data_IF_466367364830
#
_entry.id   IF_466367364830
#
_cell.length_a   1.000
_cell.length_b   1.000
_cell.length_c   1.000
_cell.angle_alpha   90.00
_cell.angle_beta   90.00
_cell.angle_gamma   90.00
#
_symmetry.space_group_name_H-M   'P 1'
#
loop_
_entity.id
_entity.type
_entity.pdbx_description
1 polymer ?
#
# COMPACT_ATOMS: atom_id res chain seq x y z
N UNK A 1 -20.97 -10.17 11.99
CA UNK A 1 -19.65 -10.29 12.79
C UNK A 1 -20.02 -11.33 13.58
N UNK A 2 -20.76 -10.90 14.76
CA UNK A 2 -20.71 -11.94 15.81
C UNK A 2 -21.54 -13.25 15.59
N UNK A 3 -22.12 -13.89 14.56
CA UNK A 3 -22.22 -15.02 14.34
C UNK A 3 -20.71 -16.00 14.06
N UNK A 4 -19.98 -15.61 13.37
CA UNK A 4 -18.96 -15.78 12.72
C UNK A 4 -17.57 -16.15 14.18
N UNK A 5 -18.05 -14.92 15.22
CA UNK A 5 -17.05 -14.89 16.45
C UNK A 5 -17.67 -16.27 17.14
N UNK A 6 -18.81 -16.14 17.32
CA UNK A 6 -19.07 -17.23 18.29
C UNK A 6 -19.16 -18.11 17.54
N UNK A 7 -19.01 -18.74 16.39
CA UNK A 7 -18.46 -19.83 15.78
C UNK A 7 -16.81 -20.35 16.04
N UNK A 8 -16.33 -19.11 15.90
CA UNK A 8 -14.96 -19.62 16.05
C UNK A 8 -14.26 -20.16 17.24
N UNK A 9 -15.81 -19.46 18.65
CA UNK A 9 -15.39 -19.62 19.76
C UNK A 9 -16.09 -21.06 20.16
N UNK A 10 -17.14 -21.08 19.74
CA UNK A 10 -17.33 -22.44 20.07
C UNK A 10 -16.70 -23.92 19.68
N UNK A 11 -16.15 -23.47 18.22
CA UNK A 11 -15.20 -24.66 17.84
C UNK A 11 -13.91 -24.76 18.22
N UNK A 12 -13.52 -23.38 19.24
CA UNK A 12 -12.28 -23.32 20.45
C UNK A 12 -10.96 -23.38 18.67
N UNK A 13 -11.68 -22.62 17.96
CA UNK A 13 -10.31 -22.23 17.19
C UNK A 13 -9.80 -20.90 17.36
N UNK A 14 -7.93 -21.21 17.45
CA UNK A 14 -6.90 -20.31 18.14
C UNK A 14 -6.67 -19.47 17.07
N UNK A 15 -7.24 -18.72 16.71
CA UNK A 15 -6.86 -17.99 15.42
C UNK A 15 -7.25 -16.73 15.62
N UNK A 16 -6.45 -15.27 15.08
CA UNK A 16 -6.85 -13.74 15.73
C UNK A 16 -8.18 -13.86 14.52
N UNK A 17 -8.93 -13.26 14.87
CA UNK A 17 -10.28 -12.26 14.41
C UNK A 17 -9.96 -11.28 13.14
N UNK A 18 -9.90 -10.94 12.35
CA UNK A 18 -9.87 -9.37 11.42
C UNK A 18 -11.13 -9.02 10.97
N UNK A 19 -11.70 -7.94 11.21
CA UNK A 19 -12.78 -7.51 10.85
C UNK A 19 -12.48 -6.37 9.41
N UNK A 20 -12.47 -7.16 8.28
CA UNK A 20 -12.54 -6.35 6.79
C UNK A 20 -12.94 -5.43 6.50
N UNK A 21 -12.21 -4.22 6.34
CA UNK A 21 -13.40 -2.58 6.39
C UNK A 21 -12.97 -1.92 5.18
N UNK A 22 -13.82 -1.60 4.51
CA UNK A 22 -13.24 -0.85 2.94
C UNK A 22 -13.67 0.48 3.43
N UNK A 23 -12.59 1.32 3.90
CA UNK A 23 -12.92 3.24 4.09
C UNK A 23 -12.89 3.89 3.12
N UNK A 24 -13.96 4.37 2.32
CA UNK A 24 -14.10 5.42 1.38
C UNK A 24 -13.37 6.78 1.81
N UNK A 25 -13.00 7.45 0.63
CA UNK A 25 -12.74 8.66 0.80
C UNK A 25 -13.60 9.65 1.39
N UNK A 26 -14.65 9.69 1.56
CA UNK A 26 -15.75 10.48 2.10
C UNK A 26 -15.60 10.21 3.63
N UNK A 27 -15.56 9.20 4.17
CA UNK A 27 -15.29 8.43 5.38
C UNK A 27 -14.20 9.01 6.73
N UNK A 28 -13.12 9.86 5.41
CA UNK A 28 -12.12 10.07 5.44
C UNK A 28 -11.93 11.24 5.85
N UNK A 29 -12.21 12.14 4.61
CA UNK A 29 -12.47 13.78 4.96
C UNK A 29 -13.49 14.34 5.54
N UNK A 30 -15.16 13.23 5.97
CA UNK A 30 -15.99 13.52 7.06
C UNK A 30 -15.49 13.15 8.25
N UNK A 31 -15.76 14.17 9.10
CA UNK A 31 -15.26 13.98 10.69
C UNK A 31 -16.37 13.26 11.05
N UNK A 32 -17.76 13.39 10.60
CA UNK A 32 -18.43 12.61 11.41
C UNK A 32 -18.72 11.18 10.75
N UNK A 33 -18.63 11.27 9.93
CA UNK A 33 -18.76 10.01 9.22
C UNK A 33 -17.22 8.73 9.37
N UNK A 34 -16.39 9.51 9.92
CA UNK A 34 -14.87 9.00 10.35
C UNK A 34 -15.52 8.34 11.49
N UNK A 35 -16.13 9.32 11.94
CA UNK A 35 -16.21 8.92 14.10
C UNK A 35 -17.14 7.91 14.07
N UNK A 36 -18.19 7.85 12.98
CA UNK A 36 -19.04 6.83 13.27
C UNK A 36 -18.59 5.43 12.53
N UNK A 37 -17.58 4.97 11.32
CA UNK A 37 -16.90 4.08 11.26
C UNK A 37 -16.10 3.45 12.00
N UNK A 38 -15.00 4.65 13.25
CA UNK A 38 -14.31 3.96 14.05
C UNK A 38 -14.91 3.68 14.90
N UNK A 39 -16.04 4.23 15.74
CA UNK A 39 -17.04 3.65 16.73
C UNK A 39 -17.88 2.40 16.44
N UNK A 40 -18.28 2.61 14.99
CA UNK A 40 -18.62 0.48 14.51
C UNK A 40 -17.38 0.11 14.98
N UNK A 41 -16.50 0.04 14.21
CA UNK A 41 -15.17 -0.66 14.42
C UNK A 41 -15.08 -1.24 15.94
N UNK A 42 -14.65 -0.23 16.67
CA UNK A 42 -14.35 -0.47 17.87
C UNK A 42 -15.31 -0.99 19.24
N UNK A 43 -16.97 -0.85 18.48
CA UNK A 43 -17.80 -1.57 19.27
C UNK A 43 -18.05 -3.33 19.31
N UNK A 44 -17.02 -3.57 18.40
CA UNK A 44 -17.04 -5.11 17.89
C UNK A 44 -15.95 -5.70 18.87
N UNK A 45 -16.05 -5.47 20.28
CA UNK A 45 -15.07 -6.69 21.32
C UNK A 45 -15.00 -7.89 21.10
N UNK A 46 -15.23 -8.65 20.09
CA UNK A 46 -15.05 -9.64 19.97
C UNK A 46 -13.92 -10.15 18.76
N UNK A 47 -13.46 -9.02 18.18
CA UNK A 47 -12.97 -9.15 17.31
C UNK A 47 -11.66 -8.75 17.86
N UNK A 48 -10.36 -9.19 17.69
CA UNK A 48 -8.85 -8.80 18.06
C UNK A 48 -8.37 -7.62 16.91
N UNK A 49 -8.67 -7.08 15.82
CA UNK A 49 -8.21 -6.74 14.91
C UNK A 49 -9.17 -6.19 13.72
N UNK A 50 -8.18 -5.47 12.52
CA UNK A 50 -8.98 -4.93 11.64
C UNK A 50 -7.68 -5.30 10.64
N UNK A 51 -8.43 -5.52 9.17
CA UNK A 51 -7.61 -5.14 8.17
C UNK A 51 -8.50 -4.60 7.46
N UNK A 52 -7.76 -3.51 6.85
CA UNK A 52 -7.94 -2.07 6.48
C UNK A 52 -8.21 -1.97 5.04
N UNK A 53 -8.70 -1.28 4.40
CA UNK A 53 -8.64 -1.61 2.46
C UNK A 53 -8.92 0.27 1.88
N UNK A 54 -8.12 1.02 2.35
CA UNK A 54 -8.38 2.32 2.28
C UNK A 54 -8.95 2.47 0.37
N UNK A 55 -10.02 2.93 0.26
CA UNK A 55 -10.82 3.10 -1.32
C UNK A 55 -9.78 4.68 -1.90
N UNK A 56 -9.37 3.96 -3.56
CA UNK A 56 -8.21 5.42 -3.59
C UNK A 56 -8.97 4.90 -5.13
N UNK A 57 -9.90 6.31 -4.90
CA UNK A 57 -9.71 6.31 -6.33
C UNK A 57 -9.57 7.69 -7.93
N UNK A 58 -8.14 8.31 -7.20
CA UNK A 58 -7.22 9.09 -7.59
C UNK A 58 -6.52 8.71 -9.12
N UNK A 59 -7.00 9.43 -10.01
CA UNK A 59 -6.24 9.00 -11.30
C UNK A 59 -4.64 8.53 -11.28
N UNK A 60 -4.48 9.91 -10.65
CA UNK A 60 -2.76 9.57 -9.92
C UNK A 60 -2.54 8.29 -9.46
N UNK A 61 -1.53 7.68 -9.79
CA UNK A 61 -0.90 5.90 -8.74
C UNK A 61 -0.22 6.45 -7.66
N UNK A 62 -0.12 7.73 -7.25
CA UNK A 62 0.69 8.34 -5.79
C UNK A 62 -0.46 9.10 -5.26
N UNK A 63 -0.78 9.13 -4.01
CA UNK A 63 -1.57 10.09 -2.82
C UNK A 63 -0.85 11.14 -2.84
N UNK A 64 -1.76 12.14 -3.47
CA UNK A 64 -0.46 13.45 -3.38
C UNK A 64 -1.68 14.30 -2.45
N UNK A 65 -2.77 13.41 -2.22
CA UNK A 65 -3.57 14.79 -1.05
C UNK A 65 -3.46 14.42 0.31
N UNK A 66 -2.77 15.72 0.59
CA UNK A 66 -2.48 15.78 1.92
C UNK A 66 -3.16 15.58 3.15
N UNK A 67 -4.60 15.88 3.00
CA UNK A 67 -6.01 15.85 4.01
C UNK A 67 -6.21 14.38 4.12
N UNK A 68 -5.96 13.49 2.74
CA UNK A 68 -6.61 12.29 2.67
C UNK A 68 -5.74 11.05 3.36
N UNK A 69 -4.36 11.75 3.22
CA UNK A 69 -2.82 10.69 4.03
C UNK A 69 -3.22 11.11 4.97
N UNK A 70 -3.29 12.53 6.12
CA UNK A 70 -3.48 13.07 7.03
C UNK A 70 -4.75 12.23 7.93
N UNK A 71 -5.65 12.34 7.28
CA UNK A 71 -7.12 11.64 7.70
C UNK A 71 -7.25 10.16 8.12
N UNK A 72 -5.63 9.49 7.15
CA UNK A 72 -5.92 8.06 6.99
C UNK A 72 -4.86 7.69 8.61
N UNK A 73 -3.74 8.76 8.17
CA UNK A 73 -2.76 8.28 9.62
C UNK A 73 -3.71 8.59 10.57
N UNK A 74 -4.52 9.45 11.28
CA UNK A 74 -5.34 9.90 12.14
C UNK A 74 -6.40 8.26 12.68
N UNK A 75 -6.73 8.07 11.22
CA UNK A 75 -7.57 6.67 11.58
C UNK A 75 -7.50 5.42 11.77
N UNK A 76 -5.78 5.33 11.31
CA UNK A 76 -5.23 4.16 12.01
C UNK A 76 -4.77 4.48 13.26
N UNK A 77 -4.00 5.68 13.79
CA UNK A 77 -3.46 5.75 15.16
C UNK A 77 -4.90 5.74 16.51
N UNK A 78 -6.03 6.06 16.02
CA UNK A 78 -6.89 6.21 16.42
C UNK A 78 -7.73 4.14 16.70
N UNK A 79 -7.53 3.46 15.96
CA UNK A 79 -7.46 2.01 16.20
C UNK A 79 -6.18 1.26 17.14
N UNK A 80 -5.25 2.01 16.65
CA UNK A 80 -3.92 1.47 17.56
C UNK A 80 -3.89 2.18 18.91
N UNK A 81 -4.59 3.25 19.33
CA UNK A 81 -5.27 3.70 21.32
C UNK A 81 -6.02 2.65 21.42
N UNK A 82 -7.30 2.52 20.65
CA UNK A 82 -7.98 1.54 21.20
C UNK A 82 -7.26 -0.11 21.12
N UNK A 83 -6.12 -0.14 21.17
CA UNK A 83 -5.79 -1.69 21.56
C UNK A 83 -5.74 -2.68 20.26
N UNK A 84 -6.15 -2.16 19.17
CA UNK A 84 -6.61 -3.49 17.85
C UNK A 84 -5.21 -3.54 17.18
N UNK A 85 -5.34 -4.59 16.84
CA UNK A 85 -4.62 -4.92 15.61
C UNK A 85 -4.82 -4.25 14.85
N UNK A 86 -3.79 -3.17 13.39
CA UNK A 86 -4.27 -2.91 12.49
C UNK A 86 -3.93 -3.23 11.50
N UNK A 87 -3.97 -4.44 10.12
CA UNK A 87 -3.52 -4.54 8.97
C UNK A 87 -3.97 -3.76 8.35
N UNK A 88 -3.08 -3.32 6.75
CA UNK A 88 -3.28 -2.67 5.57
C UNK A 88 -3.37 -3.18 4.28
N UNK A 89 -3.94 -3.36 3.73
CA UNK A 89 -3.81 -3.95 2.38
C UNK A 89 -3.81 -2.68 1.34
N UNK A 90 -3.59 -3.39 0.00
CA UNK A 90 -3.27 -2.35 -1.26
C UNK A 90 -2.96 -1.14 -1.46
N UNK A 91 -1.76 -1.34 -0.67
CA UNK A 91 -0.65 -0.31 -0.49
C UNK A 91 0.33 0.18 -1.56
N UNK A 92 0.49 1.01 -2.04
CA UNK A 92 1.31 1.67 -3.00
C UNK A 92 3.12 2.49 -1.72
N UNK A 93 3.23 3.36 -2.59
CA UNK A 93 4.36 3.98 -1.83
C UNK A 93 4.35 4.62 -0.44
N UNK A 94 2.71 5.25 -0.61
CA UNK A 94 1.94 5.47 1.02
C UNK A 94 1.99 4.83 2.32
N UNK A 95 2.53 3.82 1.96
CA UNK A 95 2.86 2.52 2.68
C UNK A 95 4.08 3.65 3.76
N UNK A 96 4.86 3.73 3.25
CA UNK A 96 5.94 3.89 3.84
C UNK A 96 5.49 5.91 4.96
N UNK A 97 4.48 6.25 4.75
CA UNK A 97 4.35 7.13 5.49
C UNK A 97 2.82 6.48 6.25
N UNK A 98 2.15 5.11 5.88
CA UNK A 98 1.48 4.78 7.06
C UNK A 98 1.63 4.17 7.93
N UNK A 99 3.35 3.72 7.91
CA UNK A 99 4.38 3.03 9.03
C UNK A 99 4.25 3.94 10.42
N UNK A 100 4.21 5.55 9.79
CA UNK A 100 4.55 6.15 11.25
C UNK A 100 3.40 6.48 12.25
N UNK A 101 2.31 5.82 11.91
CA UNK A 101 1.17 5.41 12.82
C UNK A 101 0.97 4.01 13.35
N UNK A 102 2.71 3.41 13.40
CA UNK A 102 2.77 1.72 13.77
C UNK A 102 0.94 0.91 13.25
N UNK A 103 1.37 0.52 12.07
CA UNK A 103 0.00 -0.67 12.11
C UNK A 103 0.91 -2.12 12.34
N UNK A 104 0.40 -2.47 12.94
CA UNK A 104 0.91 -3.92 12.41
C UNK A 104 1.43 -4.76 11.63
N UNK A 105 0.88 -4.45 10.65
CA UNK A 105 1.16 -5.13 9.02
C UNK A 105 0.78 -3.88 8.12
N UNK A 106 1.20 -3.88 6.61
CA UNK A 106 1.30 -3.58 5.47
C UNK A 106 1.50 -4.44 4.68
N UNK A 107 0.29 -4.16 3.22
CA UNK A 107 0.69 -5.47 2.42
C UNK A 107 0.99 -4.33 1.42
N UNK A 108 2.39 -4.25 1.10
CA UNK A 108 2.57 -3.79 -0.39
C UNK A 108 2.36 -5.23 -1.84
N UNK A 109 1.45 -4.57 -2.56
CA UNK A 109 1.76 -4.96 -3.93
C UNK A 109 2.50 -5.27 -4.71
N UNK A 110 3.07 -6.62 -5.62
CA UNK A 110 3.82 -6.89 -6.40
C UNK A 110 3.54 -5.97 -7.81
N UNK A 111 1.93 -6.29 -8.22
CA UNK A 111 1.56 -5.98 -9.38
C UNK A 111 0.77 -4.76 -9.04
N UNK A 112 0.71 -3.72 -10.27
CA UNK A 112 -0.18 -2.39 -10.18
C UNK A 112 -1.03 -2.34 -9.80
N UNK A 113 -2.31 -3.37 -9.69
CA UNK A 113 -3.35 -3.45 -9.39
C UNK A 113 -3.53 -4.09 -8.25
N UNK A 114 -2.65 -4.51 -7.29
CA UNK A 114 -2.44 -5.11 -5.79
C UNK A 114 -2.21 -3.48 -5.07
N UNK A 115 -2.24 -2.58 -5.89
CA UNK A 115 -1.07 -1.14 -5.29
C UNK A 115 -2.25 0.02 -4.97
N UNK A 116 -3.40 -0.65 -5.02
CA UNK A 116 -4.43 0.32 -5.00
C UNK A 116 -5.60 -0.65 -4.80
N UNK A 117 -6.90 0.09 -4.51
CA UNK A 117 -8.09 -0.57 -4.06
C UNK A 117 -9.16 0.54 -4.77
N UNK A 118 -10.22 0.00 -5.81
CA UNK A 118 -11.47 0.56 -6.21
C UNK A 118 -12.39 0.20 -6.39
N UNK A 119 -13.68 0.01 -5.63
CA UNK A 119 -15.03 -0.39 -5.77
C UNK A 119 -15.36 -0.61 -7.52
N UNK A 120 -15.18 0.15 -8.47
CA UNK A 120 -15.26 0.43 -9.25
C UNK A 120 -14.99 -0.90 -10.31
N UNK A 121 -13.28 -1.17 -9.75
CA UNK A 121 -12.90 -3.32 -10.21
C UNK A 121 -13.78 -3.62 -10.16
N UNK A 122 -14.94 -3.41 -9.76
CA UNK A 122 -15.75 -4.70 -9.08
C UNK A 122 -17.06 -4.81 -10.03
N UNK A 123 -17.38 -3.45 -10.38
CA UNK A 123 -18.33 -2.61 -11.63
C UNK A 123 -18.32 -3.79 -12.88
N UNK A 124 -19.26 -4.19 -13.72
CA UNK A 124 -19.69 -4.24 -14.41
C UNK A 124 -18.95 -3.53 -15.95
N UNK A 125 -17.71 -3.88 -16.14
CA UNK A 125 -17.15 -2.56 -17.39
C UNK A 125 -17.70 -3.28 -18.61
N UNK A 126 -18.10 -2.33 -19.24
CA UNK A 126 -18.70 -2.65 -21.05
C UNK A 126 -17.29 -2.67 -21.98
N UNK A 127 -17.00 -3.68 -22.37
CA UNK A 127 -15.49 -4.13 -23.16
C UNK A 127 -14.76 -2.99 -23.70
N UNK A 128 -14.00 -2.50 -22.45
CA UNK A 128 -12.81 -1.52 -23.21
C UNK A 128 -11.89 -2.77 -23.23
N UNK A 129 -10.94 -2.40 -24.66
CA UNK A 129 -9.63 -2.94 -24.75
C UNK A 129 -8.33 -3.08 -23.23
N UNK A 130 -8.02 -3.73 -22.34
CA UNK A 130 -7.17 -3.73 -21.88
C UNK A 130 -5.90 -3.02 -21.97
N UNK A 131 -5.35 -2.08 -21.86
CA UNK A 131 -3.51 -2.37 -22.44
C UNK A 131 -2.66 -2.51 -21.35
N UNK A 132 -2.16 -3.56 -21.81
CA UNK A 132 -1.06 -4.13 -21.23
C UNK A 132 -0.19 -2.90 -20.20
N UNK A 133 0.00 -3.84 -18.75
CA UNK A 133 1.05 -2.54 -18.23
C UNK A 133 2.25 -2.01 -18.88
N UNK A 134 3.07 -1.00 -18.44
CA UNK A 134 4.04 -0.61 -18.89
C UNK A 134 5.26 -1.60 -17.31
N UNK A 135 6.30 -1.89 -17.75
CA UNK A 135 7.69 -1.88 -17.05
C UNK A 135 7.77 -1.02 -16.37
N UNK A 136 8.07 -1.25 -14.95
CA UNK A 136 8.30 0.47 -14.06
C UNK A 136 9.76 -0.13 -13.21
N UNK A 137 10.45 1.10 -12.66
CA UNK A 137 11.53 0.69 -11.80
C UNK A 137 11.06 1.62 -10.52
N UNK A 138 10.72 0.73 -9.22
CA UNK A 138 11.08 1.56 -8.26
C UNK A 138 12.20 2.13 -7.59
N UNK A 139 12.05 3.86 -7.67
CA UNK A 139 12.87 4.63 -7.23
C UNK A 139 13.15 5.35 -5.80
N UNK A 140 13.94 4.77 -4.43
CA UNK A 140 13.35 5.08 -2.91
C UNK A 140 13.81 6.49 -3.21
N UNK A 141 14.61 7.23 -3.78
CA UNK A 141 15.69 8.77 -3.75
C UNK A 141 14.29 9.09 -4.55
N UNK A 142 13.01 8.86 -5.61
CA UNK A 142 12.36 9.52 -6.01
C UNK A 142 11.40 9.52 -5.88
N UNK A 143 11.41 8.48 -4.80
CA UNK A 143 9.84 7.97 -3.94
C UNK A 143 8.86 8.04 -5.27
N UNK A 144 9.29 7.27 -6.20
CA UNK A 144 8.88 6.99 -7.37
C UNK A 144 8.60 5.68 -7.95
N UNK A 145 7.73 5.20 -8.63
CA UNK A 145 7.49 4.69 -10.22
C UNK A 145 8.07 5.36 -11.19
N UNK A 146 9.19 4.62 -11.58
CA UNK A 146 9.41 4.87 -13.13
C UNK A 146 9.09 4.08 -14.74
N UNK A 147 8.46 4.78 -15.47
CA UNK A 147 8.30 3.85 -16.35
C UNK A 147 9.52 3.72 -17.02
N UNK A 148 10.02 2.32 -17.61
CA UNK A 148 11.20 2.39 -18.62
C UNK A 148 11.48 3.04 -19.46
N UNK A 149 10.40 3.56 -20.28
CA UNK A 149 10.86 4.73 -20.90
C UNK A 149 11.36 5.78 -20.88
N UNK A 150 11.41 6.36 -19.79
CA UNK A 150 11.46 7.60 -18.95
C UNK A 150 13.23 7.51 -18.25
N UNK A 151 13.30 6.36 -18.07
CA UNK A 151 15.08 5.31 -17.49
C UNK A 151 15.52 5.81 -19.30
N UNK A 152 15.13 5.48 -20.19
CA UNK A 152 15.84 5.38 -21.65
C UNK A 152 15.80 6.97 -21.62
N UNK A 153 15.32 7.73 -21.61
CA UNK A 153 15.33 9.09 -21.86
C UNK A 153 16.55 9.43 -20.59
N UNK A 154 16.39 9.42 -19.42
CA UNK A 154 17.65 9.63 -18.28
C UNK A 154 18.99 8.79 -18.46
N UNK A 155 19.13 8.25 -19.55
CA UNK A 155 20.53 7.32 -19.95
C UNK A 155 20.93 8.24 -20.77
N UNK A 156 19.75 9.12 -21.60
CA UNK A 156 20.28 9.98 -22.36
C UNK A 156 21.01 11.65 -22.00
N UNK A 157 20.39 11.85 -21.31
CA UNK A 157 20.23 13.27 -21.19
C UNK A 157 20.48 13.25 -19.98
N UNK A 158 21.07 12.52 -19.01
CA UNK A 158 22.11 12.37 -17.54
C UNK A 158 22.79 11.60 -16.95
N UNK A 159 24.39 11.99 -17.33
CA UNK A 159 25.61 11.30 -17.29
C UNK A 159 25.39 10.39 -16.28
N UNK A 160 24.61 10.61 -14.36
CA UNK A 160 25.01 9.94 -13.81
C UNK A 160 23.13 8.94 -13.42
N UNK A 161 22.61 9.11 -14.55
CA UNK A 161 20.70 8.55 -13.97
C UNK A 161 21.07 6.80 -13.44
N UNK A 162 22.12 6.42 -13.07
CA UNK A 162 21.97 5.21 -12.60
C UNK A 162 21.66 5.52 -10.82
N UNK A 163 22.38 7.02 -10.39
CA UNK A 163 22.47 7.42 -9.02
C UNK A 163 21.30 7.76 -8.70
N UNK A 164 20.23 7.65 -9.37
CA UNK A 164 18.56 8.20 -9.19
C UNK A 164 17.91 6.64 -8.64
N UNK A 165 18.73 5.20 -8.82
CA UNK A 165 17.95 4.54 -8.45
C UNK A 165 18.77 3.75 -7.48
N UNK A 166 18.24 2.57 -6.55
CA UNK A 166 18.76 2.39 -5.52
C UNK A 166 19.79 1.09 -5.53
N UNK A 167 20.77 0.69 -5.05
CA UNK A 167 21.51 -0.57 -5.35
C UNK A 167 20.91 -1.83 -4.96
N UNK A 168 20.57 -2.52 -5.63
CA UNK A 168 20.00 -3.76 -5.51
C UNK A 168 20.89 -5.17 -6.14
N UNK A 169 21.02 -6.31 -5.73
CA UNK A 169 21.32 -7.09 -6.46
C UNK A 169 20.42 -7.40 -7.88
N UNK A 170 20.19 -6.96 -8.37
CA UNK A 170 18.90 -6.74 -9.72
C UNK A 170 19.31 -5.96 -10.18
N UNK A 171 19.51 -4.51 -9.56
CA UNK A 171 19.85 -3.09 -10.41
C UNK A 171 21.01 -3.92 -11.63
N UNK A 172 21.97 -4.29 -11.48
CA UNK A 172 23.15 -4.68 -12.63
C UNK A 172 22.52 -5.44 -13.94
N UNK A 173 21.63 -6.27 -13.46
CA UNK A 173 20.76 -6.99 -14.63
C UNK A 173 20.13 -5.84 -15.32
N UNK A 174 19.08 -5.66 -14.47
CA UNK A 174 18.30 -4.24 -15.22
C UNK A 174 18.52 -3.03 -16.20
N UNK A 175 20.17 -2.85 -15.99
CA UNK A 175 20.75 -1.60 -16.48
C UNK A 175 21.43 -2.06 -17.97
N UNK A 176 21.38 -3.82 -18.27
CA UNK A 176 22.21 -3.87 -19.25
C UNK A 176 21.41 -3.72 -20.41
N UNK A 177 22.61 -3.22 -21.50
CA UNK A 177 21.60 -2.84 -23.33
C UNK A 177 20.89 -3.84 -23.46
N UNK A 178 20.93 -4.65 -22.89
CA UNK A 178 20.20 -6.41 -23.58
C UNK A 178 19.12 -6.83 -22.89
N UNK A 179 18.86 -6.28 -21.93
CA UNK A 179 17.44 -6.59 -20.59
C UNK A 179 16.48 -5.76 -21.02
N UNK A 180 15.69 -6.42 -22.04
CA UNK A 180 14.38 -6.31 -22.54
C UNK A 180 13.74 -6.24 -21.28
N UNK A 181 13.22 -4.81 -21.14
CA UNK A 181 12.13 -4.29 -19.85
C UNK A 181 10.64 -4.92 -19.96
N UNK A 182 9.72 -5.41 -19.61
CA UNK A 182 8.44 -6.26 -19.76
C UNK A 182 7.99 -6.09 -18.30
N UNK A 183 6.93 -6.01 -18.28
CA UNK A 183 6.26 -5.95 -16.95
C UNK A 183 5.98 -7.28 -15.93
N UNK A 184 5.92 -8.28 -16.63
CA UNK A 184 6.22 -9.53 -15.93
C UNK A 184 7.20 -10.24 -15.84
N UNK A 185 8.38 -9.56 -15.79
CA UNK A 185 9.96 -9.82 -15.15
C UNK A 185 10.01 -9.24 -14.19
N UNK A 186 10.52 -10.83 -13.15
CA UNK A 186 10.60 -10.78 -11.99
C UNK A 186 11.68 -9.44 -11.47
N UNK A 187 12.80 -9.08 -11.92
CA UNK A 187 13.57 -8.30 -11.36
C UNK A 187 13.58 -7.30 -11.35
N UNK A 188 12.33 -6.29 -11.34
CA UNK A 188 11.89 -5.10 -11.08
C UNK A 188 11.19 -5.18 -10.09
N UNK A 189 10.13 -6.30 -9.61
CA UNK A 189 9.97 -6.13 -8.58
C UNK A 189 10.56 -6.88 -7.38
N UNK A 190 11.36 -7.22 -7.39
CA UNK A 190 12.02 -8.38 -6.44
C UNK A 190 13.13 -6.82 -6.13
N UNK A 191 13.59 -6.30 -6.87
CA UNK A 191 14.72 -4.56 -6.85
C UNK A 191 13.16 -3.61 -5.80
N UNK A 192 12.15 -3.66 -6.00
CA UNK A 192 11.20 -3.05 -4.94
C UNK A 192 10.88 -3.62 -4.02
N UNK A 193 10.56 -4.77 -3.98
CA UNK A 193 10.87 -5.36 -2.84
C UNK A 193 11.91 -5.03 -1.36
N UNK A 194 13.22 -5.25 -2.09
CA UNK A 194 14.18 -5.03 -1.43
C UNK A 194 14.74 -3.64 -0.65
N UNK A 195 14.59 -2.80 -2.30
CA UNK A 195 14.29 -1.33 -1.52
C UNK A 195 13.38 -0.77 -0.81
N UNK A 196 12.31 -1.68 -0.72
CA UNK A 196 11.11 -0.70 0.35
C UNK A 196 11.22 -1.49 1.43
N UNK A 197 12.21 -2.52 1.67
CA UNK A 197 12.11 -3.46 2.26
C UNK A 197 13.31 -2.68 3.83
N UNK A 198 14.51 -2.16 2.96
CA UNK A 198 15.29 -1.22 3.61
C UNK A 198 14.97 -0.13 3.72
N UNK A 199 13.25 0.86 3.26
CA UNK A 199 13.23 2.15 3.27
C UNK A 199 12.74 1.67 4.62
N UNK A 200 12.31 0.57 4.84
CA UNK A 200 10.92 0.41 6.07
C UNK A 200 11.97 0.24 7.69
N UNK A 201 12.99 -0.80 7.07
CA UNK A 201 13.99 -0.64 8.37
C UNK A 201 14.31 0.51 8.62
N UNK A 202 14.83 1.43 7.86
CA UNK A 202 14.96 2.81 8.25
C UNK A 202 14.62 3.81 8.96
N UNK A 203 13.21 3.45 9.00
CA UNK A 203 12.35 4.44 9.94
C UNK A 203 13.08 3.97 11.47
N UNK A 204 12.91 5.07 12.49
CA UNK A 204 13.39 4.85 13.68
C UNK A 204 12.14 3.95 14.05
N UNK A 205 12.51 3.45 14.89
CA UNK A 205 11.00 2.53 15.74
C UNK A 205 10.95 3.13 16.84
N UNK A 206 11.48 3.82 17.57
CA UNK A 206 11.65 4.45 18.74
C UNK A 206 11.12 6.32 18.59
N UNK A 207 10.04 6.22 18.37
CA UNK A 207 8.81 7.33 18.75
C UNK A 207 8.46 7.67 19.99
N UNK A 208 9.35 7.74 20.64
CA UNK A 208 9.05 8.20 22.70
C UNK A 208 10.04 10.30 22.42
N UNK A 209 8.79 11.11 21.75
CA UNK A 209 8.85 12.21 22.08
C UNK A 209 7.16 12.64 21.88
#
# INVERSE_FOLDING_TARGET
VLPFCDYVRENKINKTILLSVIVKPIMLSDEEKRNEVLNWITSHQQVDGVYLIFENNFNSKQIKDFEYLLNTLRFIRVLKENQMEVHIGYTNTEAILYSIAMPDSISIGSYENLRSFGIKRFQDVENTPMRAPNARLYSSKLFQWIDYQYIDAMKSLLPSYEDYFDDSEFKPLMFKPEFKWHFAKPEPYKHYFFVFDNQIKAIPQDQND
#
